data_IF_211073307050
#
_entry.id   IF_211073307050
#
_cell.length_a   1.000
_cell.length_b   1.000
_cell.length_c   1.000
_cell.angle_alpha   90.00
_cell.angle_beta   90.00
_cell.angle_gamma   90.00
#
_symmetry.space_group_name_H-M   'P 1'
#
loop_
_entity.id
_entity.type
_entity.pdbx_description
1 polymer ?
#
# COMPACT_ATOMS: atom_id res chain seq x y z
N UNK A 1 -67.87 0.98 7.12
CA UNK A 1 -67.03 2.39 6.61
C UNK A 1 -65.77 3.25 7.63
N UNK A 2 -65.00 3.11 7.15
CA UNK A 2 -63.34 3.46 7.73
C UNK A 2 -63.16 3.47 9.32
N UNK A 3 -62.13 3.37 9.96
CA UNK A 3 -60.49 4.01 9.62
C UNK A 3 -59.28 3.27 10.06
N UNK A 4 -58.55 2.99 9.43
CA UNK A 4 -56.94 2.61 10.28
C UNK A 4 -56.26 3.47 10.20
N UNK A 5 -56.07 4.04 11.74
CA UNK A 5 -54.54 4.58 11.48
C UNK A 5 -53.38 4.14 11.43
N UNK A 6 -53.10 5.03 10.32
CA UNK A 6 -51.10 4.47 10.59
C UNK A 6 -50.54 5.18 11.01
N UNK A 7 -49.74 5.46 12.25
CA UNK A 7 -49.18 5.84 12.74
C UNK A 7 -47.64 6.25 12.15
N UNK A 8 -47.28 7.38 11.40
CA UNK A 8 -46.10 7.58 10.94
C UNK A 8 -45.04 7.58 11.71
N UNK A 9 -44.19 6.76 12.11
CA UNK A 9 -43.01 6.79 12.82
C UNK A 9 -41.89 7.50 12.23
N UNK A 10 -41.40 9.03 12.34
CA UNK A 10 -40.32 9.74 12.08
C UNK A 10 -39.11 9.45 12.65
N UNK A 11 -38.36 8.10 11.95
CA UNK A 11 -37.07 7.72 11.75
C UNK A 11 -36.42 9.20 11.91
N UNK A 12 -36.08 9.58 12.84
CA UNK A 12 -35.14 10.98 12.94
C UNK A 12 -33.62 10.20 12.47
N UNK A 13 -33.16 9.71 11.22
CA UNK A 13 -31.84 9.90 10.85
C UNK A 13 -30.65 10.83 11.36
N UNK A 14 -30.22 10.46 12.70
CA UNK A 14 -29.17 11.65 13.03
C UNK A 14 -28.05 11.06 11.97
N UNK A 15 -27.64 11.76 10.78
CA UNK A 15 -26.87 12.25 10.37
C UNK A 15 -25.35 12.54 11.16
N UNK A 16 -24.88 11.88 11.93
CA UNK A 16 -23.19 12.36 12.94
C UNK A 16 -22.46 12.79 12.01
N UNK A 17 -22.12 13.78 11.35
CA UNK A 17 -21.39 14.68 10.79
C UNK A 17 -20.02 14.09 11.50
N UNK A 18 -18.98 13.10 11.44
CA UNK A 18 -18.27 12.45 11.46
C UNK A 18 -17.11 13.87 11.07
N UNK A 19 -16.68 14.69 11.89
CA UNK A 19 -15.50 15.67 11.61
C UNK A 19 -14.62 15.17 12.25
N UNK A 20 -13.37 14.13 11.33
CA UNK A 20 -12.64 13.73 11.82
C UNK A 20 -11.63 14.14 11.70
N UNK A 21 -10.48 14.64 12.89
CA UNK A 21 -10.00 16.11 13.19
C UNK A 21 -8.69 15.18 12.59
N UNK A 22 -8.16 15.72 11.69
CA UNK A 22 -6.81 14.96 11.28
C UNK A 22 -5.57 14.72 12.54
N UNK A 23 -5.68 14.11 13.40
CA UNK A 23 -4.71 13.65 14.06
C UNK A 23 -4.97 12.10 14.33
N UNK A 24 -3.15 11.84 14.34
CA UNK A 24 -2.61 10.53 14.44
C UNK A 24 -3.53 9.90 15.06
N UNK A 25 -3.89 8.23 15.02
CA UNK A 25 -4.65 7.32 15.62
C UNK A 25 -4.13 6.30 16.92
N UNK A 26 -3.99 6.62 18.09
CA UNK A 26 -3.13 6.39 18.81
C UNK A 26 -3.61 4.26 19.07
N UNK A 27 -2.73 3.96 18.86
CA UNK A 27 -3.04 2.28 18.89
C UNK A 27 -2.56 2.15 20.14
N UNK A 28 -2.64 0.96 21.01
CA UNK A 28 -1.88 0.46 21.92
C UNK A 28 -2.20 -1.23 21.74
N UNK A 29 -0.70 -2.09 21.41
CA UNK A 29 -0.87 -3.24 20.92
C UNK A 29 -1.05 -4.60 22.09
N UNK A 30 -1.98 -4.87 21.53
CA UNK A 30 -2.40 -5.98 22.28
C UNK A 30 -1.42 -7.38 22.33
N UNK A 31 -1.69 -8.18 22.98
CA UNK A 31 -0.83 -9.08 22.94
C UNK A 31 -0.66 -9.96 22.24
N UNK A 32 0.64 -10.22 21.59
CA UNK A 32 0.70 -11.19 20.22
C UNK A 32 0.04 -10.25 19.58
N UNK A 33 -0.28 -8.92 18.97
CA UNK A 33 -0.38 -8.31 18.10
C UNK A 33 0.82 -7.84 17.50
N UNK A 34 1.00 -7.78 16.12
CA UNK A 34 2.02 -7.51 15.36
C UNK A 34 2.15 -6.12 14.10
N UNK A 35 3.15 -5.33 13.89
CA UNK A 35 2.37 -4.04 12.75
C UNK A 35 2.13 -4.56 11.94
N UNK A 36 2.23 -5.94 11.16
CA UNK A 36 1.73 -6.55 9.86
C UNK A 36 0.10 -6.80 9.97
N UNK A 37 -0.29 -7.00 11.70
CA UNK A 37 -1.98 -6.98 11.63
C UNK A 37 -2.42 -5.26 11.85
N UNK A 38 -1.76 -4.70 12.38
CA UNK A 38 -2.04 -2.97 12.23
C UNK A 38 -1.82 -2.53 11.08
N UNK A 39 -1.00 -3.03 10.25
CA UNK A 39 -0.68 -2.38 8.48
C UNK A 39 -2.17 -3.22 7.98
N UNK A 40 -2.81 -4.17 8.13
CA UNK A 40 -4.27 -4.52 7.19
C UNK A 40 -5.12 -3.75 7.83
N UNK A 41 -5.36 -4.26 9.07
CA UNK A 41 -6.05 -2.97 9.80
C UNK A 41 -6.84 -1.95 9.71
N UNK A 42 -5.51 -0.92 9.48
CA UNK A 42 -5.56 0.79 8.90
C UNK A 42 -5.11 0.82 7.51
N UNK A 43 -5.39 -0.03 6.81
CA UNK A 43 -4.32 -0.23 5.47
C UNK A 43 -3.40 0.66 5.16
N UNK A 44 -2.20 1.23 6.00
CA UNK A 44 -1.33 1.64 6.41
C UNK A 44 0.36 0.73 6.01
N UNK A 45 1.46 0.92 4.99
CA UNK A 45 2.32 0.07 5.03
C UNK A 45 3.12 -0.07 6.46
N UNK A 46 3.53 -1.07 7.09
CA UNK A 46 4.82 -1.54 7.71
C UNK A 46 5.63 -0.32 7.74
N UNK A 47 6.46 -0.14 7.01
CA UNK A 47 7.17 1.39 6.66
C UNK A 47 6.48 2.17 7.35
N UNK A 48 5.44 3.00 6.89
CA UNK A 48 4.93 4.05 7.14
C UNK A 48 5.01 4.16 8.70
N UNK A 49 4.48 2.85 9.22
CA UNK A 49 3.84 2.65 10.81
C UNK A 49 5.50 2.58 11.71
N UNK A 50 6.21 2.01 10.96
CA UNK A 50 8.03 2.23 11.32
C UNK A 50 8.32 3.23 11.61
N UNK A 51 8.43 4.15 10.50
CA UNK A 51 8.99 5.71 9.94
C UNK A 51 7.94 6.21 11.28
N UNK A 52 6.58 6.54 11.04
CA UNK A 52 5.71 7.10 12.07
C UNK A 52 5.94 7.37 13.51
N UNK A 53 6.63 5.82 13.85
CA UNK A 53 6.64 5.35 15.57
C UNK A 53 8.43 5.19 15.78
N UNK A 54 9.13 5.63 14.62
CA UNK A 54 10.57 6.01 14.98
C UNK A 54 11.21 5.01 15.45
N UNK A 55 10.62 3.20 14.76
CA UNK A 55 11.00 2.01 15.29
C UNK A 55 11.48 1.75 14.07
N UNK A 56 13.21 1.10 14.39
CA UNK A 56 13.67 0.38 13.28
C UNK A 56 13.81 -1.10 13.32
N UNK A 57 12.89 -1.87 13.89
CA UNK A 57 12.56 -3.06 13.70
C UNK A 57 11.37 -3.64 14.20
N UNK A 58 10.74 -3.96 13.67
CA UNK A 58 8.98 -4.04 13.84
C UNK A 58 9.06 -5.40 15.05
N UNK A 59 10.67 -6.64 14.87
CA UNK A 59 10.30 -7.65 15.69
C UNK A 59 10.71 -7.13 17.30
N UNK A 60 10.82 -5.86 17.33
CA UNK A 60 11.36 -5.31 18.70
C UNK A 60 9.78 -4.49 19.61
N UNK A 61 9.05 -4.44 19.09
CA UNK A 61 7.74 -4.56 19.50
C UNK A 61 6.60 -4.93 20.55
N UNK A 62 6.46 -4.87 21.63
CA UNK A 62 5.69 -5.40 22.54
C UNK A 62 4.29 -4.57 22.67
N UNK A 63 3.72 -5.90 23.92
CA UNK A 63 2.64 -5.54 24.21
C UNK A 63 2.12 -4.21 25.06
N UNK A 64 1.57 -3.81 25.17
CA UNK A 64 0.87 -1.93 25.83
C UNK A 64 1.83 -1.04 25.10
N UNK A 65 2.95 -1.46 24.26
CA UNK A 65 3.52 -0.56 23.38
C UNK A 65 2.35 0.82 22.39
N UNK A 66 2.63 1.98 22.93
CA UNK A 66 1.70 2.91 21.47
C UNK A 66 2.41 2.90 20.53
N UNK A 67 1.47 2.81 19.71
CA UNK A 67 1.76 3.19 18.16
C UNK A 67 0.83 4.10 17.58
N UNK A 68 1.14 5.28 17.02
CA UNK A 68 0.61 6.73 16.58
C UNK A 68 0.18 5.60 14.66
N UNK A 69 -1.00 5.97 14.69
CA UNK A 69 -1.02 5.35 13.50
C UNK A 69 -1.47 6.51 12.35
N UNK A 70 -1.01 7.02 11.36
CA UNK A 70 -0.62 7.92 10.73
C UNK A 70 -2.28 8.33 9.97
N UNK A 71 -2.61 9.55 9.57
CA UNK A 71 -3.67 9.83 8.44
C UNK A 71 -2.74 9.79 7.44
N UNK A 72 -3.22 8.94 6.10
CA UNK A 72 -2.88 8.74 5.18
C UNK A 72 -3.84 8.66 4.09
N UNK A 73 -3.01 8.80 2.62
CA UNK A 73 -3.79 9.52 1.61
C UNK A 73 -2.87 8.61 -0.04
N UNK A 74 -3.27 8.00 -0.90
CA UNK A 74 -3.35 7.11 -2.19
C UNK A 74 -3.65 8.02 -3.09
N UNK A 75 -2.56 8.47 -3.62
CA UNK A 75 -2.44 9.64 -4.90
C UNK A 75 -3.66 8.86 -6.19
N UNK A 76 -4.07 9.62 -6.29
CA UNK A 76 -5.03 9.24 -7.25
C UNK A 76 -4.55 10.08 -8.58
N UNK A 77 -5.36 8.85 -9.53
CA UNK A 77 -5.25 10.25 -11.09
C UNK A 77 -6.00 11.55 -11.08
N UNK A 78 -5.05 12.67 -11.77
CA UNK A 78 -5.50 13.83 -11.66
C UNK A 78 -4.93 14.92 -10.44
N UNK A 79 -4.37 14.05 -9.59
CA UNK A 79 -4.11 14.82 -8.10
C UNK A 79 -3.29 15.36 -8.44
N UNK A 80 -2.91 16.69 -7.80
CA UNK A 80 -1.54 17.55 -7.15
C UNK A 80 -1.58 17.64 -5.95
N UNK A 81 -0.46 18.27 -5.22
CA UNK A 81 -0.24 18.46 -4.06
C UNK A 81 -1.19 19.25 -3.55
N UNK A 82 -1.48 20.20 -4.70
CA UNK A 82 -2.52 21.67 -4.17
C UNK A 82 -4.03 21.03 -3.87
N UNK A 83 -4.70 20.07 -4.34
CA UNK A 83 -5.87 19.33 -4.70
C UNK A 83 -5.96 18.55 -3.65
N UNK A 84 -4.78 18.08 -2.68
CA UNK A 84 -4.42 16.59 -1.65
C UNK A 84 -4.81 17.75 -0.69
N UNK A 85 -4.02 19.04 -0.64
CA UNK A 85 -3.70 19.69 0.51
C UNK A 85 -4.54 20.62 0.73
N UNK A 86 -6.06 21.14 -0.18
CA UNK A 86 -6.97 21.61 -0.15
C UNK A 86 -7.84 20.87 0.65
N UNK A 87 -8.20 19.05 0.01
CA UNK A 87 -9.16 18.47 0.68
C UNK A 87 -8.97 18.15 1.97
N UNK A 88 -7.74 17.78 2.32
CA UNK A 88 -7.66 17.54 4.01
C UNK A 88 -7.15 18.99 4.78
N UNK A 89 -7.18 19.99 4.20
CA UNK A 89 -7.28 21.52 5.24
C UNK A 89 -5.87 21.48 5.70
N UNK A 90 -4.81 21.33 4.87
CA UNK A 90 -2.98 21.67 5.24
C UNK A 90 -2.88 22.70 4.36
N UNK A 91 -2.09 22.96 4.25
CA UNK A 91 -0.71 23.31 3.60
C UNK A 91 0.12 22.73 2.92
N UNK A 92 0.19 22.97 1.23
CA UNK A 92 1.03 22.14 0.29
C UNK A 92 2.42 22.00 0.97
N UNK A 93 3.43 22.78 1.47
CA UNK A 93 4.49 23.15 2.59
C UNK A 93 4.86 22.11 3.60
N UNK A 94 3.61 22.11 4.10
CA UNK A 94 3.17 20.97 5.52
C UNK A 94 2.97 19.31 5.03
N UNK A 95 2.00 19.28 3.66
CA UNK A 95 2.24 18.07 2.90
C UNK A 95 3.50 17.63 2.75
N UNK A 96 4.34 18.58 2.28
CA UNK A 96 5.53 18.34 1.17
C UNK A 96 6.21 18.04 2.49
N UNK A 97 6.34 18.49 3.71
CA UNK A 97 7.46 18.27 4.86
C UNK A 97 7.15 17.01 5.34
N UNK A 98 6.10 16.32 5.48
CA UNK A 98 5.40 15.32 6.37
C UNK A 98 5.99 14.29 5.35
N UNK A 99 6.51 14.45 3.87
CA UNK A 99 6.53 13.40 3.55
C UNK A 99 7.81 13.50 2.40
N UNK A 100 8.53 14.56 3.23
CA UNK A 100 10.28 14.08 2.44
C UNK A 100 9.88 14.72 1.01
N UNK A 101 8.93 15.26 0.53
CA UNK A 101 9.16 15.48 -1.03
C UNK A 101 9.66 16.73 -1.22
N UNK A 102 10.66 16.70 -2.09
CA UNK A 102 11.57 17.85 -2.96
C UNK A 102 10.49 18.70 -4.04
N UNK A 103 10.88 20.15 -3.93
CA UNK A 103 10.09 21.29 -5.09
C UNK A 103 9.48 21.01 -6.01
N UNK A 104 10.31 19.91 -6.98
CA UNK A 104 10.18 19.57 -8.47
C UNK A 104 9.69 17.69 -8.39
N UNK A 105 9.33 17.24 -7.45
CA UNK A 105 8.68 15.65 -7.35
C UNK A 105 7.61 15.37 -7.86
N UNK A 106 7.61 14.82 -8.78
CA UNK A 106 6.44 13.94 -9.48
C UNK A 106 5.24 13.39 -8.69
N UNK A 107 4.23 13.87 -8.31
CA UNK A 107 3.13 12.66 -7.94
C UNK A 107 3.00 11.79 -8.30
N UNK A 108 3.16 10.14 -8.25
CA UNK A 108 2.79 9.24 -8.67
C UNK A 108 1.88 8.39 -8.30
N UNK A 109 0.72 8.24 -9.20
CA UNK A 109 -0.55 7.82 -8.91
C UNK A 109 -0.11 6.53 -7.97
N UNK A 110 -0.63 5.79 -7.12
CA UNK A 110 -0.66 5.30 -6.35
C UNK A 110 0.24 5.35 -5.19
N UNK A 111 1.14 6.06 -4.96
CA UNK A 111 1.76 6.78 -4.35
C UNK A 111 0.72 6.91 -2.61
N UNK A 112 1.07 6.25 -1.40
CA UNK A 112 0.76 6.70 0.01
C UNK A 112 1.40 7.72 0.38
N UNK A 113 0.61 9.33 0.66
CA UNK A 113 1.08 10.32 1.29
C UNK A 113 0.58 9.77 3.29
N UNK A 114 1.34 10.29 3.77
CA UNK A 114 1.38 10.50 5.04
C UNK A 114 0.24 12.42 5.17
N UNK A 115 -0.66 12.42 5.41
CA UNK A 115 -1.38 13.79 5.86
C UNK A 115 -1.14 14.31 7.14
N UNK A 116 -0.44 15.39 7.45
CA UNK A 116 -0.45 16.19 8.21
C UNK A 116 -1.35 16.43 9.08
N UNK A 117 -1.05 16.29 10.47
CA UNK A 117 -2.50 17.60 11.33
C UNK A 117 -2.47 18.40 10.87
N UNK A 118 -3.84 19.21 10.62
CA UNK A 118 -4.49 20.66 10.13
C UNK A 118 -4.06 21.61 11.72
N UNK A 119 -3.47 21.71 11.77
CA UNK A 119 -2.98 23.05 12.88
C UNK A 119 -3.84 23.90 12.33
N UNK A 120 -5.13 23.74 13.27
CA UNK A 120 -6.06 25.07 12.98
C UNK A 120 -5.29 26.58 13.21
N UNK A 121 -4.91 26.85 12.73
CA UNK A 121 -4.55 28.16 13.66
C UNK A 121 -5.53 29.01 13.85
N UNK A 122 -5.59 29.26 15.09
CA UNK A 122 -6.74 30.24 16.11
C UNK A 122 -6.28 31.77 14.99
N UNK A 123 -6.84 32.10 14.19
CA UNK A 123 -6.61 33.48 13.43
C UNK A 123 -6.28 34.43 14.69
N UNK A 124 -5.33 35.33 14.92
CA UNK A 124 -4.62 36.59 15.13
C UNK A 124 -4.19 36.95 14.22
N UNK A 125 -4.81 38.49 13.51
CA UNK A 125 -3.87 38.42 12.73
C UNK A 125 -3.02 39.80 13.10
N UNK A 126 -1.60 39.49 12.93
CA UNK A 126 -0.64 40.37 13.16
C UNK A 126 0.16 40.43 11.87
N UNK A 127 -0.25 41.60 11.37
CA UNK A 127 0.96 42.16 10.52
C UNK A 127 2.51 42.69 10.46
N UNK A 128 3.46 42.34 10.02
CA UNK A 128 4.55 42.78 10.21
C UNK A 128 5.80 42.77 9.24
N UNK A 129 5.43 42.97 7.99
CA UNK A 129 6.85 42.79 7.27
C UNK A 129 8.20 43.71 7.91
N UNK A 130 9.22 42.72 7.94
CA UNK A 130 10.35 43.35 7.25
C UNK A 130 12.13 43.00 7.57
N UNK A 131 12.45 42.64 6.03
CA UNK A 131 14.08 42.81 5.99
C UNK A 131 14.88 41.91 6.76
N UNK A 132 16.22 41.51 5.47
CA UNK A 132 16.67 40.40 5.45
C UNK A 132 18.50 40.90 6.50
N UNK A 133 19.07 40.21 7.00
CA UNK A 133 20.45 39.77 6.54
C UNK A 133 21.10 39.22 8.13
N UNK A 134 21.65 38.11 7.93
CA UNK A 134 23.49 38.06 7.73
C UNK A 134 23.93 38.28 9.20
N UNK A 135 24.63 36.96 10.28
CA UNK A 135 25.16 35.83 9.99
C UNK A 135 25.54 35.29 11.55
N UNK A 136 25.27 33.95 11.98
CA UNK A 136 26.75 33.26 11.70
C UNK A 136 26.46 31.73 12.27
N UNK A 137 27.28 31.09 11.48
CA UNK A 137 27.93 29.43 12.20
C UNK A 137 26.66 28.65 13.22
N UNK A 138 26.49 27.95 11.90
CA UNK A 138 26.38 26.13 12.87
C UNK A 138 26.42 25.62 11.43
N UNK A 139 27.37 25.75 10.73
CA UNK A 139 27.54 24.48 10.11
C UNK A 139 28.25 22.92 10.88
N UNK A 140 27.43 22.36 11.49
CA UNK A 140 27.78 20.70 11.73
C UNK A 140 26.93 19.85 11.88
N UNK A 141 26.68 19.05 11.57
CA UNK A 141 25.45 17.95 11.76
C UNK A 141 24.10 17.93 11.76
N UNK A 142 23.59 18.35 10.42
CA UNK A 142 22.17 17.24 10.09
C UNK A 142 22.71 16.19 9.49
N UNK A 143 23.35 15.33 9.94
CA UNK A 143 23.31 13.76 9.59
C UNK A 143 21.85 13.36 9.05
N UNK A 144 21.18 13.40 7.89
CA UNK A 144 20.93 12.40 7.07
C UNK A 144 20.47 11.48 8.09
N UNK A 145 19.42 11.15 9.20
CA UNK A 145 18.12 10.61 9.78
C UNK A 145 16.90 10.16 9.29
N UNK A 146 16.93 9.92 7.64
CA UNK A 146 15.75 9.01 7.14
C UNK A 146 16.34 7.47 7.57
N UNK A 147 15.75 7.07 8.92
CA UNK A 147 15.12 6.11 8.85
C UNK A 147 14.84 5.03 7.97
N UNK A 148 15.79 4.77 7.17
CA UNK A 148 15.56 3.54 5.71
C UNK A 148 15.43 2.51 6.41
N UNK A 149 13.82 2.05 7.08
CA UNK A 149 13.89 0.88 6.96
C UNK A 149 13.97 0.49 5.32
N UNK A 150 14.91 -0.32 5.29
CA UNK A 150 14.99 -1.16 4.39
C UNK A 150 14.12 -2.52 4.57
N UNK A 151 13.39 -2.82 3.10
CA UNK A 151 12.75 -4.05 3.02
C UNK A 151 13.56 -4.85 3.18
N UNK A 152 13.37 -6.22 4.59
CA UNK A 152 13.95 -7.06 4.69
C UNK A 152 14.04 -8.21 3.87
N UNK A 153 13.29 -8.19 2.67
CA UNK A 153 13.36 -8.99 1.43
C UNK A 153 14.68 -8.65 0.66
N UNK A 154 15.44 -9.59 0.06
CA UNK A 154 16.48 -9.34 -0.50
C UNK A 154 16.20 -9.72 -1.84
N UNK A 155 16.63 -8.60 -3.11
CA UNK A 155 15.99 -8.59 -4.28
C UNK A 155 17.50 -8.47 -5.00
N UNK A 156 17.04 -9.14 -6.66
CA UNK A 156 18.20 -9.28 -7.42
C UNK A 156 17.58 -8.49 -8.60
N UNK A 157 18.10 -7.45 -8.98
CA UNK A 157 17.87 -6.75 -10.12
C UNK A 157 18.17 -7.54 -11.01
N UNK A 158 17.44 -7.69 -12.33
CA UNK A 158 18.11 -8.30 -13.58
C UNK A 158 17.49 -7.57 -14.77
N UNK A 159 17.98 -7.68 -15.97
CA UNK A 159 17.76 -7.27 -17.22
C UNK A 159 16.02 -8.22 -17.18
N UNK A 160 15.43 -8.00 -17.47
CA UNK A 160 14.07 -9.00 -17.63
C UNK A 160 13.54 -8.38 -19.32
N UNK A 161 13.51 -9.46 -20.01
CA UNK A 161 12.31 -8.95 -21.07
C UNK A 161 10.80 -8.67 -20.85
N UNK A 162 10.88 -7.46 -20.93
CA UNK A 162 9.16 -6.70 -20.79
C UNK A 162 8.77 -6.86 -21.42
N UNK A 163 8.75 -7.00 -22.98
CA UNK A 163 7.57 -7.63 -23.82
C UNK A 163 7.16 -9.03 -23.70
N UNK A 164 7.69 -9.40 -22.91
CA UNK A 164 7.20 -11.01 -22.18
C UNK A 164 5.68 -10.67 -21.71
N UNK A 165 4.64 -11.61 -21.61
CA UNK A 165 3.24 -11.25 -20.90
C UNK A 165 3.84 -11.29 -19.57
N UNK A 166 4.04 -10.50 -18.79
CA UNK A 166 3.57 -10.33 -17.55
C UNK A 166 2.23 -10.72 -17.00
N UNK A 167 2.00 -11.37 -15.65
CA UNK A 167 0.65 -10.97 -15.08
C UNK A 167 -0.26 -9.22 -15.10
N UNK A 168 0.78 -8.61 -15.15
CA UNK A 168 0.46 -6.94 -14.86
C UNK A 168 1.64 -6.46 -15.29
N UNK A 169 1.08 -5.07 -15.83
CA UNK A 169 2.40 -3.90 -16.34
C UNK A 169 3.50 -3.50 -15.16
N UNK A 170 4.34 -3.81 -16.32
CA UNK A 170 5.61 -3.61 -15.34
C UNK A 170 6.38 -2.62 -15.69
N UNK A 171 6.56 -1.67 -13.96
CA UNK A 171 7.22 -0.41 -13.91
C UNK A 171 8.58 -0.90 -13.22
N UNK A 172 8.59 -1.46 -12.80
CA UNK A 172 10.11 -2.30 -12.15
C UNK A 172 9.82 -3.86 -11.85
N UNK A 173 10.46 -4.76 -12.09
CA UNK A 173 10.77 -5.99 -11.80
C UNK A 173 12.04 -6.93 -11.49
N UNK A 174 12.10 -6.89 -10.07
CA UNK A 174 13.50 -7.62 -9.66
C UNK A 174 13.34 -9.02 -9.16
N UNK A 175 14.11 -10.12 -9.10
CA UNK A 175 14.02 -11.14 -8.52
C UNK A 175 13.93 -11.39 -7.29
N UNK A 176 13.09 -12.12 -6.67
CA UNK A 176 13.11 -12.82 -5.04
C UNK A 176 14.19 -13.40 -4.53
N UNK A 177 15.27 -13.13 -3.66
CA UNK A 177 16.48 -14.05 -3.03
C UNK A 177 16.05 -14.83 -2.10
N UNK A 178 16.93 -16.03 -1.90
CA UNK A 178 16.77 -16.42 -0.49
C UNK A 178 15.72 -17.77 -0.58
N UNK A 179 15.57 -18.17 0.18
CA UNK A 179 14.15 -18.95 0.49
C UNK A 179 12.83 -19.14 -0.93
N UNK A 180 12.36 -17.72 -0.75
CA UNK A 180 11.10 -18.20 -2.10
C UNK A 180 11.97 -17.56 -3.30
N UNK A 181 11.49 -17.97 -4.46
CA UNK A 181 11.95 -17.67 -5.73
C UNK A 181 10.57 -17.53 -6.63
N UNK A 182 10.37 -16.32 -7.20
CA UNK A 182 10.24 -15.81 -8.16
C UNK A 182 10.48 -14.54 -8.26
N UNK A 183 9.21 -13.70 -8.76
CA UNK A 183 9.72 -12.22 -9.02
C UNK A 183 8.72 -10.87 -8.42
N UNK A 184 8.99 -10.07 -7.86
CA UNK A 184 7.96 -9.10 -7.65
C UNK A 184 8.20 -7.82 -8.81
N UNK A 185 7.10 -7.75 -8.88
CA UNK A 185 6.49 -6.97 -9.94
C UNK A 185 5.94 -5.83 -9.63
N UNK A 186 6.91 -4.30 -9.40
CA UNK A 186 6.40 -3.05 -9.40
C UNK A 186 5.10 -2.76 -10.78
N UNK A 187 3.99 -2.02 -10.22
CA UNK A 187 3.18 -1.37 -11.36
C UNK A 187 2.33 -0.44 -10.56
N UNK A 188 1.77 -0.01 -11.23
CA UNK A 188 0.47 0.65 -11.09
C UNK A 188 -0.69 0.52 -10.02
N UNK A 189 -1.12 1.45 -9.04
CA UNK A 189 -2.38 1.03 -8.25
C UNK A 189 -3.65 0.44 -9.06
N UNK A 190 -4.71 -0.13 -8.31
CA UNK A 190 -5.30 -1.23 -8.81
C UNK A 190 -4.97 -1.96 -10.51
N UNK A 191 -3.56 -2.08 -10.78
CA UNK A 191 -3.10 -2.34 -12.19
C UNK A 191 -4.61 -3.88 -12.16
N UNK A 192 -4.92 -4.07 -13.26
CA UNK A 192 -5.79 -5.48 -13.55
C UNK A 192 -4.40 -6.33 -13.59
N UNK A 193 -4.48 -7.10 -12.42
CA UNK A 193 -3.99 -9.23 -12.65
C UNK A 193 -4.43 -9.79 -13.81
N UNK A 194 -3.39 -10.98 -14.52
CA UNK A 194 -4.34 -11.18 -15.76
C UNK A 194 -3.56 -12.89 -15.23
N UNK A 195 -4.28 -13.85 -15.61
CA UNK A 195 -3.51 -15.23 -16.04
C UNK A 195 -2.53 -15.02 -16.61
N UNK A 196 -1.52 -15.54 -16.64
CA UNK A 196 -0.29 -15.61 -18.15
C UNK A 196 -0.69 -17.71 -18.57
N UNK A 197 -1.09 -18.60 -17.70
CA UNK A 197 -1.33 -19.55 -18.39
C UNK A 197 -2.76 -19.86 -17.97
N UNK A 198 -3.87 -20.80 -18.98
CA UNK A 198 -5.07 -21.96 -18.38
C UNK A 198 -4.98 -22.99 -16.97
N UNK A 199 -5.61 -22.93 -16.97
CA UNK A 199 -5.48 -23.84 -15.19
C UNK A 199 -6.55 -23.95 -14.36
N UNK A 200 -6.90 -24.44 -13.13
CA UNK A 200 -8.01 -24.98 -12.42
C UNK A 200 -7.12 -23.93 -11.37
N UNK A 201 -8.14 -23.22 -10.70
CA UNK A 201 -8.30 -22.83 -9.33
C UNK A 201 -7.95 -23.47 -8.45
N UNK A 202 -6.79 -23.63 -7.76
CA UNK A 202 -6.50 -24.55 -6.47
C UNK A 202 -6.52 -24.34 -5.33
N UNK A 203 -6.55 -23.07 -4.78
CA UNK A 203 -6.00 -22.53 -3.85
C UNK A 203 -6.36 -20.55 -3.45
N UNK A 204 -7.40 -19.61 -2.64
CA UNK A 204 -6.82 -18.95 -2.72
C UNK A 204 -7.04 -18.22 -0.95
N UNK A 205 -6.34 -17.46 -0.62
CA UNK A 205 -7.01 -16.68 0.59
C UNK A 205 -5.38 -15.95 0.88
N UNK A 206 -5.56 -14.98 2.07
CA UNK A 206 -4.69 -14.00 2.72
C UNK A 206 -3.20 -14.94 2.72
N UNK A 207 -2.18 -14.28 2.84
CA UNK A 207 -0.81 -15.10 2.93
C UNK A 207 -0.32 -13.90 3.71
N UNK A 208 0.87 -14.01 5.12
CA UNK A 208 1.49 -13.61 5.21
C UNK A 208 2.65 -12.98 4.57
N UNK A 209 2.69 -11.41 4.35
CA UNK A 209 3.28 -10.71 3.20
C UNK A 209 3.43 -10.99 1.66
N UNK A 210 2.60 -11.23 1.72
CA UNK A 210 1.68 -11.40 0.11
C UNK A 210 0.13 -11.08 -0.09
N UNK A 211 -0.67 -10.59 0.89
CA UNK A 211 -1.84 -10.44 0.70
C UNK A 211 -2.64 -11.32 0.27
N UNK A 212 -3.57 -11.61 -0.32
CA UNK A 212 -4.31 -12.21 -1.16
C UNK A 212 -3.95 -12.76 -2.29
N UNK A 213 -3.33 -14.44 -2.32
CA UNK A 213 -3.13 -15.07 -2.94
C UNK A 213 -3.82 -16.45 -3.55
N UNK A 214 -3.93 -16.17 -5.26
CA UNK A 214 -4.31 -17.30 -6.02
C UNK A 214 -3.07 -18.55 -6.34
N UNK A 215 -3.53 -19.33 -6.19
CA UNK A 215 -2.73 -20.29 -6.78
C UNK A 215 -3.78 -21.27 -8.09
N UNK A 216 -3.36 -21.61 -9.53
CA UNK A 216 -3.55 -21.74 -10.57
C UNK A 216 -3.12 -23.10 -10.78
N UNK A 217 -3.34 -24.22 -10.85
CA UNK A 217 -2.87 -25.19 -11.49
C UNK A 217 -2.97 -25.70 -12.88
N UNK A 218 -2.10 -25.45 -13.83
CA UNK A 218 -2.26 -25.89 -15.31
C UNK A 218 -2.48 -27.49 -15.76
N UNK A 219 -2.57 -27.81 -16.84
CA UNK A 219 -2.98 -29.48 -17.39
C UNK A 219 -2.18 -29.86 -17.03
N UNK A 220 -0.52 -28.99 -17.38
CA UNK A 220 0.81 -29.07 -17.32
C UNK A 220 1.80 -29.71 -16.40
N UNK A 221 0.62 -29.57 -15.09
CA UNK A 221 0.89 -29.67 -13.76
C UNK A 221 1.72 -28.55 -13.01
N UNK A 222 1.91 -27.62 -13.82
CA UNK A 222 2.73 -26.47 -13.21
C UNK A 222 1.16 -25.56 -12.53
N UNK A 223 2.29 -25.04 -11.31
CA UNK A 223 1.31 -24.36 -10.27
C UNK A 223 2.37 -23.06 -10.72
N UNK A 224 0.79 -21.91 -10.76
CA UNK A 224 1.48 -20.37 -11.47
C UNK A 224 0.55 -19.75 -9.65
N UNK A 225 1.72 -19.03 -8.93
CA UNK A 225 0.98 -18.21 -7.59
C UNK A 225 1.33 -16.84 -7.83
N UNK A 226 -0.20 -16.70 -7.46
CA UNK A 226 0.22 -14.67 -7.61
C UNK A 226 -0.38 -13.89 -6.77
N UNK A 227 0.82 -13.48 -5.88
CA UNK A 227 0.31 -13.09 -4.64
C UNK A 227 0.22 -10.87 -4.41
N UNK A 228 -0.33 -10.44 -3.63
CA UNK A 228 -0.21 -8.75 -3.69
C UNK A 228 -2.09 -8.44 -4.22
N UNK A 229 -2.71 -9.27 -4.32
CA UNK A 229 -3.83 -8.91 -4.87
C UNK A 229 -4.45 -8.52 -3.90
N UNK A 230 -5.80 -7.37 -4.30
CA UNK A 230 -6.79 -6.62 -3.71
C UNK A 230 -7.71 -7.36 -3.01
N UNK A 231 -8.63 -7.93 -4.25
CA UNK A 231 -9.72 -8.66 -4.65
C UNK A 231 -8.67 -9.98 -5.59
N UNK A 232 -9.43 -11.13 -5.01
CA UNK A 232 -9.72 -12.44 -6.12
C UNK A 232 -11.16 -12.20 -6.56
N UNK A 233 -11.06 -12.53 -7.74
CA UNK A 233 -12.62 -12.59 -8.75
C UNK A 233 -13.33 -14.17 -8.47
N UNK A 234 -12.18 -14.94 -9.52
CA UNK A 234 -12.31 -16.39 -9.49
C UNK A 234 -12.29 -16.93 -8.06
N UNK A 235 -13.59 -18.09 -7.79
CA UNK A 235 -13.61 -18.68 -6.54
C UNK A 235 -12.61 -20.15 -7.10
N UNK A 236 -12.44 -20.77 -5.49
CA UNK A 236 -12.17 -21.95 -5.83
C UNK A 236 -11.99 -23.05 -7.00
N UNK A 237 -11.74 -23.84 -7.36
CA UNK A 237 -12.22 -24.87 -8.42
C UNK A 237 -12.49 -24.08 -9.52
N UNK A 238 -12.87 -22.59 -9.89
CA UNK A 238 -13.17 -22.30 -11.24
C UNK A 238 -11.68 -22.67 -12.45
N UNK A 239 -12.49 -23.09 -13.55
CA UNK A 239 -11.60 -22.76 -14.43
C UNK A 239 -11.22 -21.06 -15.35
N UNK A 240 -9.88 -21.00 -15.55
CA UNK A 240 -9.18 -20.07 -16.07
C UNK A 240 -8.37 -20.25 -17.43
N UNK A 241 -8.80 -19.15 -18.07
CA UNK A 241 -8.02 -19.05 -19.23
C UNK A 241 -6.64 -18.14 -19.52
N UNK A 242 -5.98 -18.05 -20.04
CA UNK A 242 -5.02 -16.95 -19.97
C UNK A 242 -5.78 -16.24 -20.66
N UNK A 243 -5.12 -14.86 -20.24
CA UNK A 243 -5.69 -13.25 -20.27
C UNK A 243 -6.48 -13.04 -19.22
N UNK A 244 -7.29 -14.20 -18.75
CA UNK A 244 -8.32 -13.84 -17.98
C UNK A 244 -7.84 -12.84 -16.16
N UNK A 245 -8.74 -12.04 -16.02
CA UNK A 245 -8.59 -10.88 -14.97
C UNK A 245 -8.87 -12.24 -14.00
N UNK A 246 -7.63 -12.20 -12.94
CA UNK A 246 -7.87 -12.66 -11.46
C UNK A 246 -8.27 -11.88 -10.78
N UNK A 247 -7.94 -10.61 -11.21
CA UNK A 247 -8.33 -9.46 -9.99
C UNK A 247 -7.34 -7.83 -10.19
N UNK A 248 -7.30 -6.96 -8.77
CA UNK A 248 -6.58 -6.10 -8.86
C UNK A 248 -5.75 -6.20 -8.16
N UNK A 249 -4.14 -5.33 -8.08
CA UNK A 249 -2.80 -5.60 -7.64
C UNK A 249 -3.52 -4.42 -6.08
N UNK A 250 -3.02 -4.62 -4.86
CA UNK A 250 -2.75 -3.89 -3.87
C UNK A 250 -1.62 -3.34 -3.41
N UNK A 251 -1.54 -2.33 -2.97
CA UNK A 251 -0.54 -2.05 -2.49
C UNK A 251 0.68 -3.02 -1.30
N UNK A 252 1.53 -3.33 -1.80
CA UNK A 252 2.17 -4.43 -0.42
C UNK A 252 1.78 -3.66 0.73
N UNK A 253 1.88 -4.42 1.61
CA UNK A 253 1.94 -4.23 3.23
C UNK A 253 2.77 -3.77 4.21
N UNK A 254 4.05 -4.21 3.53
CA UNK A 254 5.45 -3.55 3.58
C UNK A 254 5.86 -2.62 3.43
N UNK A 255 5.73 -2.12 2.10
CA UNK A 255 7.02 -1.43 1.73
C UNK A 255 5.75 0.02 0.69
N UNK A 256 4.49 -0.31 0.61
CA UNK A 256 3.59 0.44 0.07
C UNK A 256 3.05 0.33 -1.33
N UNK A 257 4.12 0.00 -2.01
CA UNK A 257 4.39 0.22 -3.45
C UNK A 257 3.40 -0.98 -3.79
N UNK A 258 2.61 -0.31 -5.20
CA UNK A 258 1.80 -1.55 -5.91
C UNK A 258 2.49 -2.91 -6.71
N UNK A 259 2.55 -3.91 -5.81
CA UNK A 259 3.67 -4.96 -6.19
C UNK A 259 2.93 -6.73 -6.29
N UNK A 260 3.27 -6.92 -7.31
CA UNK A 260 2.65 -8.58 -7.61
C UNK A 260 3.70 -9.25 -7.23
N UNK A 261 3.67 -10.77 -6.39
CA UNK A 261 4.82 -11.35 -6.23
C UNK A 261 4.14 -12.67 -7.07
N UNK A 262 4.82 -12.99 -8.37
CA UNK A 262 4.80 -14.16 -8.98
C UNK A 262 5.56 -14.80 -9.06
N UNK A 263 5.09 -16.04 -8.72
CA UNK A 263 5.92 -17.40 -8.70
C UNK A 263 5.34 -19.10 -9.64
N UNK A 264 6.49 -19.29 -10.01
CA UNK A 264 5.87 -20.76 -10.98
C UNK A 264 6.59 -21.72 -9.69
N UNK A 265 5.91 -23.27 -10.22
CA UNK A 265 7.04 -24.11 -9.61
C UNK A 265 6.37 -25.39 -10.75
N UNK A 266 7.06 -26.19 -10.85
CA UNK A 266 6.81 -27.70 -11.81
C UNK A 266 7.41 -28.49 -10.43
N UNK A 267 6.93 -29.55 -10.25
CA UNK A 267 7.07 -30.79 -9.73
C UNK A 267 7.51 -30.52 -8.15
N UNK A 268 6.55 -29.66 -8.00
CA UNK A 268 7.54 -28.81 -6.52
C UNK A 268 8.36 -28.08 -6.16
N UNK A 269 9.04 -27.89 -7.35
CA UNK A 269 9.83 -26.85 -7.37
C UNK A 269 9.80 -25.92 -8.15
N UNK A 270 10.79 -24.48 -7.94
CA UNK A 270 9.94 -23.84 -8.28
C UNK A 270 10.99 -23.71 -9.65
N UNK A 271 10.13 -22.71 -10.56
CA UNK A 271 11.05 -22.91 -12.04
C UNK A 271 11.01 -20.64 -12.11
N UNK A 272 11.77 -20.54 -13.22
CA UNK A 272 12.13 -19.44 -13.64
C UNK A 272 10.23 -19.01 -14.00
N UNK A 273 9.94 -17.91 -13.72
CA UNK A 273 8.64 -17.16 -13.82
C UNK A 273 9.08 -16.56 -15.54
N UNK A 274 10.21 -15.92 -16.02
CA UNK A 274 10.44 -15.78 -17.30
C UNK A 274 10.26 -16.84 -18.15
N UNK A 275 10.75 -18.07 -17.85
CA UNK A 275 10.98 -19.41 -18.35
C UNK A 275 9.29 -20.41 -18.39
N UNK A 276 8.39 -20.02 -17.66
CA UNK A 276 7.33 -21.04 -17.11
C UNK A 276 6.64 -20.50 -18.63
N UNK A 277 5.76 -21.43 -19.00
CA UNK A 277 4.91 -21.88 -20.14
C UNK A 277 3.89 -20.68 -19.64
N UNK A 278 3.47 -20.11 -20.94
CA UNK A 278 2.82 -19.54 -21.15
C UNK A 278 1.75 -19.54 -22.16
N UNK A 279 0.65 -18.70 -22.57
CA UNK A 279 -0.63 -19.99 -23.18
C UNK A 279 -1.11 -21.01 -22.66
N UNK A 280 -1.89 -21.45 -23.71
CA UNK A 280 -2.92 -22.58 -24.04
C UNK A 280 -1.91 -23.97 -23.64
#
# INVERSE_FOLDING_TARGET
MSKRCYSIGFFIFFLAVYSAAAADTLHILEKGETLYALSRKYSIPVAILLERNNISDAGKISAGQKIYIPETYTIQKGDTLYSIAKRFSVTVEALRKANSLSNSEVLKVGKILIIPESKKTGIAAGSSNNTAAVSTDAASARQNSQASWEDPRSYVKKSIDKNLLWPVSVVDIAYLSGKLYGVAIDSTANAPVQAIASGRVISIGPHRGYGQVIFIQSKTKHVYVYGGLAQILPQAGAQITVGQKLGTLASDSLTGTPRLYFMVYENNKPLDPAKAPRGK
#
